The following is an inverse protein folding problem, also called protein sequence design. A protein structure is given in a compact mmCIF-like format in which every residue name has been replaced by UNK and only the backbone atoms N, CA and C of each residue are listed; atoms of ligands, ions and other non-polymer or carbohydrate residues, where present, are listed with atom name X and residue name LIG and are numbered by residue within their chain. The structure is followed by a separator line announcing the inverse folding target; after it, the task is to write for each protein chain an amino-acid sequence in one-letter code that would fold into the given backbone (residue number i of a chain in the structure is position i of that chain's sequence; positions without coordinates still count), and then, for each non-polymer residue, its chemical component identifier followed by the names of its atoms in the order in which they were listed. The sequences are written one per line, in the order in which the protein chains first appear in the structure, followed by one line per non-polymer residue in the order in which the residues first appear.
data_IF_672991377539
#
_entry.id   IF_672991377539
#
_cell.length_a   1.000
_cell.length_b   1.000
_cell.length_c   1.000
_cell.angle_alpha   90.00
_cell.angle_beta   90.00
_cell.angle_gamma   90.00
#
_symmetry.space_group_name_H-M   'P 1'
#
loop_
_entity.id
_entity.type
_entity.pdbx_description
1 polymer ?
#
# COMPACT_ATOMS: atom_id res chain seq x y z
N UNK A 1 0.20 19.40 8.39
CA UNK A 1 -1.56 19.54 8.05
C UNK A 1 -1.95 18.59 8.56
N UNK A 2 -3.37 19.11 9.52
CA UNK A 2 -3.81 18.18 10.17
C UNK A 2 -4.72 16.86 9.64
N UNK A 3 -4.37 15.87 10.03
CA UNK A 3 -4.58 14.53 9.64
C UNK A 3 -6.44 14.08 9.37
N UNK A 4 -7.16 14.90 10.85
CA UNK A 4 -8.18 14.77 10.57
C UNK A 4 -8.46 16.43 11.23
N UNK A 5 -10.12 16.53 10.63
CA UNK A 5 -11.10 17.24 11.38
C UNK A 5 -12.29 17.33 12.13
N UNK A 6 -12.91 17.45 13.51
CA UNK A 6 -14.45 16.77 13.33
C UNK A 6 -14.90 18.32 13.93
N UNK A 7 -15.65 18.62 12.72
CA UNK A 7 -16.43 19.94 13.08
C UNK A 7 -17.76 19.88 14.31
N UNK A 8 -17.83 20.27 15.44
CA UNK A 8 -19.02 20.43 16.57
C UNK A 8 -20.22 21.13 15.43
N UNK A 9 -20.24 21.90 14.22
CA UNK A 9 -21.01 22.55 14.03
C UNK A 9 -20.68 22.68 12.56
N UNK A 10 -21.63 22.69 11.86
CA UNK A 10 -21.77 22.60 10.21
C UNK A 10 -21.40 24.17 9.96
N UNK A 11 -20.11 24.55 9.63
CA UNK A 11 -19.65 25.40 9.01
C UNK A 11 -18.25 25.27 8.46
N UNK A 12 -17.79 26.65 8.01
CA UNK A 12 -17.30 26.68 6.60
C UNK A 12 -15.60 26.05 7.63
N UNK A 13 -14.96 25.49 6.37
CA UNK A 13 -13.39 24.71 7.29
C UNK A 13 -12.31 25.78 6.01
N UNK A 14 -11.37 26.10 6.65
CA UNK A 14 -9.92 26.20 5.71
C UNK A 14 -8.90 24.43 5.82
N UNK A 15 -9.10 23.88 4.48
CA UNK A 15 -8.23 22.84 4.58
C UNK A 15 -7.16 23.00 3.38
N UNK A 16 -5.98 21.96 3.12
CA UNK A 16 -5.17 22.29 2.09
C UNK A 16 -5.75 22.04 1.05
N UNK A 17 -5.60 23.34 0.32
CA UNK A 17 -6.01 23.22 -1.15
C UNK A 17 -5.45 22.15 -2.09
N UNK A 18 -6.29 21.47 -3.06
CA UNK A 18 -6.68 20.42 -4.05
C UNK A 18 -6.43 19.32 -3.25
N UNK A 19 -6.30 19.20 -1.74
CA UNK A 19 -6.65 17.53 -1.13
C UNK A 19 -7.80 17.08 -1.13
N UNK A 20 -7.83 15.42 -1.17
CA UNK A 20 -8.60 14.58 -1.08
C UNK A 20 -9.12 14.14 0.03
N UNK A 21 -10.30 14.20 0.50
CA UNK A 21 -11.02 14.24 1.95
C UNK A 21 -12.52 12.96 1.65
N UNK A 22 -12.02 11.81 2.78
CA UNK A 22 -13.28 11.32 3.37
C UNK A 22 -13.74 11.76 4.56
N UNK A 23 -15.17 12.47 4.21
CA UNK A 23 -16.35 13.00 5.04
C UNK A 23 -17.43 11.75 5.71
N UNK A 24 -17.15 11.72 7.01
CA UNK A 24 -18.26 10.34 7.17
C UNK A 24 -18.75 10.91 8.70
N UNK A 25 -20.00 10.31 9.05
CA UNK A 25 -20.29 10.21 10.35
C UNK A 25 -20.49 8.82 10.75
N UNK A 26 -19.50 7.70 10.37
CA UNK A 26 -19.56 6.48 10.62
C UNK A 26 -20.71 5.41 9.79
N UNK A 27 -21.29 6.63 9.56
CA UNK A 27 -22.59 5.30 8.47
C UNK A 27 -22.87 5.67 7.03
N UNK A 28 -22.57 7.13 6.69
CA UNK A 28 -22.67 7.38 5.56
C UNK A 28 -21.02 8.23 5.05
N UNK A 29 -20.83 8.57 4.32
CA UNK A 29 -19.45 9.24 3.74
C UNK A 29 -19.38 9.68 2.22
N UNK A 30 -18.87 10.41 2.14
CA UNK A 30 -18.73 11.16 0.70
C UNK A 30 -16.80 11.44 0.68
N UNK A 31 -16.60 10.90 -0.95
CA UNK A 31 -15.58 11.71 -1.01
C UNK A 31 -15.27 12.85 -1.58
N UNK A 32 -14.72 13.99 -0.67
CA UNK A 32 -14.29 15.24 -1.30
C UNK A 32 -13.14 15.81 -2.02
N UNK A 33 -13.25 16.63 -2.71
CA UNK A 33 -11.84 17.00 -3.57
C UNK A 33 -11.82 18.59 -2.84
N UNK A 34 -10.72 19.04 -2.45
CA UNK A 34 -10.68 20.52 -1.70
C UNK A 34 -10.56 21.04 -3.01
N UNK A 35 -11.48 22.58 -2.90
CA UNK A 35 -11.23 23.68 -4.10
C UNK A 35 -10.08 24.15 -3.94
N UNK A 36 -9.54 24.83 -4.93
CA UNK A 36 -8.36 25.84 -4.54
C UNK A 36 -8.35 26.62 -3.85
N UNK A 37 -9.23 27.15 -2.89
CA UNK A 37 -9.54 28.06 -2.06
C UNK A 37 -8.83 27.83 -0.99
N UNK A 38 -9.02 26.45 -1.15
CA UNK A 38 -9.39 26.04 0.31
C UNK A 38 -9.97 25.34 1.61
N UNK A 39 -11.40 26.03 0.68
CA UNK A 39 -12.62 26.15 1.35
C UNK A 39 -13.43 25.34 1.33
N UNK A 40 -14.03 24.60 2.18
CA UNK A 40 -15.12 23.78 1.99
C UNK A 40 -16.15 23.86 3.14
N UNK A 41 -17.09 24.36 2.58
CA UNK A 41 -18.46 24.21 3.66
C UNK A 41 -19.14 22.72 3.78
N UNK A 42 -18.50 22.42 5.35
CA UNK A 42 -19.36 21.11 5.64
C UNK A 42 -20.87 20.83 6.01
N UNK A 43 -21.71 22.01 5.11
CA UNK A 43 -22.99 21.85 5.15
C UNK A 43 -23.20 21.24 3.90
N UNK A 44 -23.04 21.88 2.96
CA UNK A 44 -23.58 21.70 1.56
C UNK A 44 -22.63 20.65 0.32
N UNK A 45 -21.25 20.69 0.60
CA UNK A 45 -20.39 19.79 0.42
C UNK A 45 -20.25 18.33 0.66
N UNK A 46 -21.54 17.33 0.07
CA UNK A 46 -20.90 15.83 0.57
C UNK A 46 -21.70 15.12 1.68
N UNK A 47 -22.17 14.41 1.54
CA UNK A 47 -22.59 13.75 3.04
C UNK A 47 -21.30 13.27 3.92
N UNK A 48 -21.77 13.30 5.59
CA UNK A 48 -22.89 13.44 6.11
C UNK A 48 -23.23 15.34 5.81
N UNK A 49 -24.71 15.80 5.47
CA UNK A 49 -24.50 16.78 5.93
C UNK A 49 -24.75 17.55 7.32
N UNK A 50 -25.40 16.96 8.43
CA UNK A 50 -25.32 17.29 9.80
C UNK A 50 -24.34 16.60 10.66
N UNK A 51 -24.12 17.19 11.79
CA UNK A 51 -23.46 16.50 12.29
C UNK A 51 -23.67 15.46 13.68
N UNK A 52 -22.94 14.52 14.08
CA UNK A 52 -21.31 14.94 14.25
C UNK A 52 -20.58 14.08 12.82
N UNK A 53 -19.66 15.23 12.26
CA UNK A 53 -19.22 14.94 11.07
C UNK A 53 -17.70 14.68 11.11
N UNK A 54 -17.04 13.70 10.62
CA UNK A 54 -15.55 13.16 10.45
C UNK A 54 -15.03 13.52 9.01
N UNK A 55 -14.41 14.71 9.21
CA UNK A 55 -13.29 14.72 7.68
C UNK A 55 -11.84 13.82 7.98
N UNK A 56 -11.37 13.15 7.07
CA UNK A 56 -9.61 12.56 7.02
C UNK A 56 -9.16 12.64 5.72
N UNK A 57 -8.46 13.00 5.84
CA UNK A 57 -7.15 12.90 4.69
C UNK A 57 -7.09 11.64 4.00
N UNK A 58 -7.89 11.16 2.73
CA UNK A 58 -7.80 10.31 1.92
C UNK A 58 -6.69 10.63 1.06
N UNK A 59 -5.58 8.95 1.17
CA UNK A 59 -4.56 9.14 0.80
C UNK A 59 -4.30 7.15 0.44
N UNK A 60 -4.41 6.97 -1.09
CA UNK A 60 -4.71 5.89 -1.46
C UNK A 60 -3.06 5.70 -1.42
N UNK A 61 -2.49 4.75 -1.52
CA UNK A 61 -1.17 4.11 -2.61
C UNK A 61 -1.29 2.93 -2.91
N UNK A 62 -0.50 3.10 -4.11
CA UNK A 62 -1.08 1.67 -4.93
C UNK A 62 0.65 1.65 -5.18
N UNK A 63 1.06 0.23 -4.14
CA UNK A 63 2.88 -0.41 -4.24
C UNK A 63 2.82 -1.06 -5.98
N UNK A 64 3.44 -1.20 -6.42
CA UNK A 64 4.47 -1.92 -7.94
C UNK A 64 5.76 -1.61 -7.42
N UNK A 65 6.20 -3.05 -8.31
CA UNK A 65 7.92 -3.50 -8.55
C UNK A 65 8.03 -2.50 -10.37
N UNK A 66 8.66 -1.94 -10.26
CA UNK A 66 9.07 -1.42 -11.49
C UNK A 66 10.75 -2.12 -12.21
N UNK A 67 10.64 -2.59 -13.02
CA UNK A 67 11.74 -3.23 -13.64
C UNK A 67 12.81 -2.54 -14.08
N UNK A 68 12.80 -1.25 -13.61
CA UNK A 68 14.14 -0.62 -14.19
C UNK A 68 14.39 0.66 -12.57
N UNK A 69 15.28 1.47 -12.18
CA UNK A 69 15.40 2.45 -11.38
C UNK A 69 15.77 3.69 -11.62
N UNK A 70 16.69 4.02 -12.08
CA UNK A 70 16.72 5.54 -13.19
C UNK A 70 16.43 5.42 -14.41
N UNK A 71 16.96 4.34 -14.99
CA UNK A 71 17.12 4.55 -16.72
C UNK A 71 15.96 3.42 -17.20
N UNK A 72 14.77 3.54 -18.15
CA UNK A 72 14.32 2.37 -18.61
C UNK A 72 15.54 1.21 -19.10
N UNK A 73 15.75 0.14 -18.59
CA UNK A 73 16.58 -0.87 -18.77
C UNK A 73 17.69 -1.03 -18.44
N UNK A 74 18.11 -0.35 -17.45
CA UNK A 74 19.07 -0.38 -16.06
C UNK A 74 19.40 -1.80 -15.61
N UNK A 75 17.99 -2.52 -15.24
CA UNK A 75 17.68 -3.78 -15.02
C UNK A 75 17.76 -3.70 -13.26
N UNK A 76 17.67 -3.02 -12.89
CA UNK A 76 17.38 -2.75 -10.87
C UNK A 76 15.94 -2.68 -10.85
N UNK A 77 15.10 -3.77 -10.47
CA UNK A 77 13.77 -3.39 -10.32
C UNK A 77 13.57 -2.63 -8.69
N UNK A 78 12.77 -2.29 -9.01
CA UNK A 78 13.06 -1.00 -7.91
C UNK A 78 10.78 -0.66 -7.44
N UNK A 79 10.68 -1.25 -5.80
CA UNK A 79 9.65 -0.41 -5.28
C UNK A 79 9.08 0.81 -5.33
N UNK A 80 7.86 0.95 -5.58
CA UNK A 80 7.60 1.81 -6.12
C UNK A 80 6.47 2.53 -5.74
N UNK A 81 5.38 3.35 -5.35
CA UNK A 81 4.23 3.80 -4.92
C UNK A 81 3.38 5.04 -5.86
N UNK A 82 2.43 5.06 -6.36
CA UNK A 82 1.32 5.56 -6.66
C UNK A 82 0.72 6.76 -5.24
N UNK A 83 0.85 7.57 -5.73
CA UNK A 83 0.20 8.80 -4.87
C UNK A 83 -0.79 9.89 -5.40
N UNK A 84 -1.90 10.12 -5.03
CA UNK A 84 -2.82 11.46 -5.29
C UNK A 84 -2.15 12.52 -5.51
N UNK A 85 -1.32 13.46 -6.61
CA UNK A 85 -0.92 14.40 -6.59
C UNK A 85 -1.80 15.79 -6.53
N UNK A 86 -1.21 16.08 -5.76
CA UNK A 86 -1.97 17.67 -5.18
C UNK A 86 -1.30 18.69 -6.17
N UNK A 87 -2.75 18.91 -6.68
CA UNK A 87 -3.03 19.83 -8.04
C UNK A 87 -4.22 19.93 -8.92
N UNK A 88 -4.08 20.47 -10.21
CA UNK A 88 -4.66 20.67 -10.96
C UNK A 88 -4.01 20.80 -12.27
N UNK A 89 -3.92 19.22 -13.23
CA UNK A 89 -5.65 18.51 -13.33
C UNK A 89 -5.01 17.18 -12.18
N UNK A 90 -5.71 16.45 -11.60
CA UNK A 90 -6.33 15.68 -10.92
C UNK A 90 -5.38 14.51 -11.59
N UNK A 91 -4.47 14.00 -10.76
CA UNK A 91 -4.04 12.65 -11.29
C UNK A 91 -2.77 11.82 -10.31
N UNK A 92 -2.51 11.17 -10.44
CA UNK A 92 -1.07 9.98 -10.08
C UNK A 92 -0.16 10.56 -10.31
N UNK A 93 0.97 10.59 -9.22
CA UNK A 93 2.70 10.66 -9.27
C UNK A 93 3.07 9.31 -8.57
N UNK A 94 4.33 9.45 -9.56
CA UNK A 94 5.25 7.89 -8.75
C UNK A 94 6.34 8.38 -8.09
N UNK A 95 6.46 7.76 -6.78
CA UNK A 95 7.44 7.91 -6.33
C UNK A 95 8.47 6.52 -5.89
N UNK A 96 9.75 6.36 -6.26
CA UNK A 96 10.50 5.35 -5.88
C UNK A 96 10.88 5.14 -4.32
N UNK A 97 10.75 4.26 -3.83
CA UNK A 97 10.75 4.18 -2.14
C UNK A 97 12.23 3.21 -2.33
N UNK A 98 12.43 2.08 -2.83
CA UNK A 98 13.47 0.94 -2.68
C UNK A 98 13.85 0.61 -3.93
N UNK A 99 15.26 0.43 -4.41
CA UNK A 99 15.85 -0.28 -5.27
C UNK A 99 16.40 -1.61 -4.83
N UNK A 100 16.25 -2.31 -5.60
CA UNK A 100 16.84 -3.82 -5.61
C UNK A 100 15.18 -4.74 -5.13
N UNK A 101 14.42 -4.28 -4.78
CA UNK A 101 12.66 -5.29 -4.48
C UNK A 101 12.19 -6.00 -5.62
N UNK A 102 11.83 -7.10 -6.06
CA UNK A 102 12.03 -8.34 -6.33
C UNK A 102 10.77 -8.88 -6.20
N UNK A 103 10.39 -8.80 -4.99
CA UNK A 103 8.92 -9.38 -4.96
C UNK A 103 8.14 -8.08 -3.95
N UNK A 104 6.87 -8.08 -3.83
CA UNK A 104 6.50 -7.91 -3.19
C UNK A 104 5.32 -8.88 -2.37
N UNK A 105 4.94 -9.62 -1.43
CA UNK A 105 3.38 -10.05 -1.00
C UNK A 105 3.38 -9.23 0.40
N UNK A 106 1.32 -9.91 -0.06
CA UNK A 106 0.83 -8.72 1.44
C UNK A 106 -0.40 -10.45 1.63
N UNK A 107 -0.25 -10.65 2.97
CA UNK A 107 -0.70 -11.63 3.31
C UNK A 107 -1.90 -10.95 4.54
N UNK A 108 -2.92 -11.42 4.50
CA UNK A 108 -3.79 -10.58 5.45
C UNK A 108 -4.47 -11.78 6.45
N UNK A 109 -4.27 -11.19 7.75
CA UNK A 109 -4.80 -12.20 8.88
C UNK A 109 -6.29 -12.09 9.28
N UNK A 110 -6.89 -13.02 9.06
CA UNK A 110 -8.20 -12.75 8.84
C UNK A 110 -9.31 -12.58 10.47
N UNK A 111 -9.77 -11.90 11.59
CA UNK A 111 -10.43 -12.62 12.50
C UNK A 111 -12.18 -13.04 11.72
N UNK A 112 -12.12 -13.96 11.95
CA UNK A 112 -13.08 -14.97 11.13
C UNK A 112 -14.52 -14.92 12.19
N UNK A 113 -14.08 -15.04 13.61
CA UNK A 113 -15.26 -15.22 14.60
C UNK A 113 -15.96 -13.69 15.26
N UNK A 114 -14.67 -12.75 14.96
CA UNK A 114 -15.26 -11.36 15.65
C UNK A 114 -15.05 -11.35 17.28
N UNK A 115 -14.75 -11.73 17.58
CA UNK A 115 -13.90 -11.62 19.14
C UNK A 115 -13.34 -10.19 19.14
N UNK A 116 -12.27 -10.16 18.40
CA UNK A 116 -12.13 -8.46 18.58
C UNK A 116 -10.69 -8.19 18.82
N UNK A 117 -10.10 -9.19 19.24
CA UNK A 117 -9.32 -9.45 19.90
C UNK A 117 -7.62 -9.05 19.17
N UNK A 118 -7.97 -8.65 18.03
CA UNK A 118 -6.76 -8.08 16.83
C UNK A 118 -5.95 -9.17 16.96
N UNK A 119 -6.41 -10.15 16.43
CA UNK A 119 -5.68 -11.93 16.51
C UNK A 119 -6.67 -12.31 15.60
N UNK A 120 -5.88 -12.72 14.69
CA UNK A 120 -6.22 -13.33 12.98
C UNK A 120 -6.42 -14.95 13.06
N UNK A 121 -7.86 -15.94 13.14
CA UNK A 121 -8.07 -17.24 12.88
C UNK A 121 -7.34 -17.73 12.09
N UNK A 122 -7.39 -16.71 10.56
CA UNK A 122 -6.48 -17.37 9.58
C UNK A 122 -5.80 -16.53 8.68
N UNK A 123 -5.14 -16.87 7.37
CA UNK A 123 -4.07 -16.07 6.76
C UNK A 123 -4.37 -16.40 5.44
N UNK A 124 -4.49 -15.09 4.40
CA UNK A 124 -4.65 -15.47 3.23
C UNK A 124 -4.19 -14.43 2.27
N UNK A 125 -3.51 -14.97 1.20
CA UNK A 125 -3.04 -14.04 0.19
C UNK A 125 -4.33 -13.77 -0.98
N UNK A 126 -5.45 -14.33 -1.16
CA UNK A 126 -5.89 -13.99 -1.88
C UNK A 126 -7.50 -13.53 -1.08
N UNK A 127 -7.28 -12.40 -0.36
CA UNK A 127 -8.82 -12.27 0.69
C UNK A 127 -9.95 -12.16 -0.43
N UNK A 128 -11.11 -12.30 -0.08
CA UNK A 128 -12.27 -11.98 -0.10
C UNK A 128 -12.76 -9.93 0.32
N UNK A 129 -14.01 -9.62 -0.72
CA UNK A 129 -14.38 -8.08 0.50
C UNK A 129 -14.40 -8.39 1.45
N UNK A 130 -15.17 -9.51 1.64
CA UNK A 130 -15.68 -9.65 3.23
C UNK A 130 -14.64 -10.15 3.96
N UNK A 131 -13.53 -10.97 3.80
CA UNK A 131 -12.41 -11.15 4.39
C UNK A 131 -11.55 -9.47 4.58
N UNK A 132 -11.52 -8.77 3.94
CA UNK A 132 -10.88 -7.40 3.99
C UNK A 132 -11.38 -6.78 4.96
N UNK A 133 -12.84 -6.83 5.17
CA UNK A 133 -13.36 -5.90 6.39
C UNK A 133 -12.94 -6.37 7.76
N UNK A 134 -12.79 -8.13 8.01
CA UNK A 134 -12.67 -8.17 9.03
C UNK A 134 -10.94 -8.61 9.22
N UNK A 135 -9.96 -8.36 8.50
CA UNK A 135 -8.59 -7.93 8.39
C UNK A 135 -8.35 -6.98 9.55
N UNK A 136 -7.45 -8.12 10.36
CA UNK A 136 -6.95 -7.10 11.70
C UNK A 136 -5.27 -7.28 11.60
N UNK A 137 -4.80 -7.89 10.96
CA UNK A 137 -3.23 -7.54 10.32
C UNK A 137 -2.93 -7.96 9.22
N UNK A 138 -1.45 -7.28 8.75
CA UNK A 138 -0.82 -7.62 7.26
C UNK A 138 0.34 -7.80 7.51
N UNK A 139 1.16 -8.85 6.82
CA UNK A 139 2.15 -9.46 6.86
C UNK A 139 2.72 -9.15 5.63
N UNK A 140 3.34 -8.00 5.80
CA UNK A 140 4.30 -7.93 4.48
C UNK A 140 5.30 -8.57 4.17
N UNK A 141 5.82 -9.09 3.27
CA UNK A 141 6.84 -9.72 2.90
C UNK A 141 7.75 -8.86 1.78
N UNK A 142 8.83 -8.66 1.28
CA UNK A 142 9.73 -8.30 0.82
C UNK A 142 10.86 -8.96 0.41
N UNK A 143 11.48 -9.13 -1.01
CA UNK A 143 12.73 -10.10 -1.44
C UNK A 143 13.32 -9.18 -2.12
N UNK A 144 14.53 -8.91 -1.56
CA UNK A 144 15.56 -7.52 -2.19
C UNK A 144 16.57 -8.10 -2.72
N UNK A 145 17.12 -7.75 -3.16
CA UNK A 145 18.82 -8.05 -4.05
C UNK A 145 19.60 -6.98 -3.75
N UNK A 146 21.14 -7.07 -4.18
CA UNK A 146 21.87 -6.21 -4.44
C UNK A 146 21.43 -5.48 -5.77
N UNK A 147 21.99 -4.08 -5.88
CA UNK A 147 21.70 -4.29 -7.42
C UNK A 147 23.11 -4.14 -8.51
N UNK A 148 23.88 -4.62 -7.87
CA UNK A 148 25.24 -4.87 -8.78
C UNK A 148 25.62 -6.57 -8.73
N UNK A 149 25.65 -7.30 -9.47
CA UNK A 149 25.64 -9.08 -9.77
C UNK A 149 27.31 -9.11 -9.28
N UNK A 150 27.51 -10.30 -8.36
CA UNK A 150 28.68 -10.73 -8.20
C UNK A 150 29.00 -11.88 -9.22
N UNK A 151 29.39 -11.85 -10.35
CA UNK A 151 29.87 -12.94 -11.00
C UNK A 151 30.29 -14.47 -10.61
N UNK A 152 30.93 -14.32 -9.41
CA UNK A 152 31.72 -15.49 -8.50
C UNK A 152 30.41 -15.71 -7.19
N UNK A 153 29.49 -15.38 -7.30
CA UNK A 153 28.44 -15.72 -6.58
C UNK A 153 27.01 -16.62 -6.97
N UNK A 154 26.51 -17.89 -7.00
CA UNK A 154 25.37 -18.30 -7.33
C UNK A 154 24.39 -18.36 -6.35
N UNK A 155 23.04 -17.90 -6.11
CA UNK A 155 22.14 -18.20 -5.42
C UNK A 155 21.42 -19.16 -5.91
N UNK A 156 21.58 -20.39 -5.20
CA UNK A 156 20.56 -21.95 -5.34
C UNK A 156 19.60 -21.41 -4.27
N UNK A 157 19.37 -20.61 -3.63
CA UNK A 157 18.35 -20.95 -2.55
C UNK A 157 16.89 -20.70 -3.20
N UNK A 158 16.11 -21.38 -2.40
CA UNK A 158 14.88 -21.30 -2.52
C UNK A 158 14.03 -20.24 -1.45
N UNK A 159 13.47 -19.27 -1.78
CA UNK A 159 12.87 -17.67 -0.99
C UNK A 159 11.06 -18.66 -0.61
N UNK A 160 11.19 -18.95 0.60
CA UNK A 160 9.61 -19.13 1.24
C UNK A 160 9.11 -18.18 1.76
N UNK A 161 8.12 -17.59 1.95
CA UNK A 161 7.95 -16.60 2.48
C UNK A 161 6.01 -16.45 2.49
N UNK A 162 5.38 -15.65 3.45
CA UNK A 162 4.22 -15.14 3.52
C UNK A 162 3.53 -15.08 1.97
N UNK A 163 2.61 -16.12 1.45
CA UNK A 163 2.01 -15.77 0.17
C UNK A 163 3.04 -16.04 -1.09
N UNK A 164 3.90 -16.86 -0.77
CA UNK A 164 5.42 -17.48 -1.82
C UNK A 164 5.40 -19.20 -0.70
N UNK A 165 4.53 -19.76 -0.56
CA UNK A 165 5.02 -21.00 -0.12
C UNK A 165 4.49 -22.24 -1.32
N UNK A 166 5.06 -23.46 -0.71
CA UNK A 166 5.02 -24.37 -1.73
C UNK A 166 5.04 -24.04 -2.77
N UNK A 167 4.29 -24.93 -3.90
CA UNK A 167 4.36 -24.40 -5.17
C UNK A 167 4.71 -22.87 -5.79
N UNK A 168 4.26 -21.65 -4.92
CA UNK A 168 4.86 -20.56 -5.28
C UNK A 168 5.91 -19.90 -4.67
N UNK A 169 6.96 -21.13 -4.10
CA UNK A 169 8.10 -20.95 -3.61
C UNK A 169 8.99 -20.12 -4.89
N UNK A 170 9.80 -19.30 -4.16
CA UNK A 170 10.67 -18.88 -5.52
C UNK A 170 12.62 -19.15 -5.34
N UNK A 171 12.90 -19.68 -6.61
CA UNK A 171 14.26 -19.86 -7.07
C UNK A 171 14.81 -19.15 -8.08
N UNK A 172 16.17 -18.27 -7.79
CA UNK A 172 16.47 -17.87 -8.80
C UNK A 172 17.20 -18.66 -10.18
N UNK A 173 16.91 -18.82 -11.69
CA UNK A 173 16.86 -19.26 -12.09
C UNK A 173 18.38 -19.43 -12.52
N UNK A 174 18.91 -20.46 -13.38
CA UNK A 174 20.16 -20.89 -14.14
C UNK A 174 20.39 -20.61 -15.21
N UNK A 175 20.64 -18.78 -15.05
CA UNK A 175 20.73 -17.68 -16.44
C UNK A 175 22.18 -17.32 -16.18
N UNK A 176 22.95 -16.97 -16.97
CA UNK A 176 24.03 -16.37 -16.85
C UNK A 176 24.22 -14.78 -16.92
N UNK A 177 22.96 -14.15 -17.60
CA UNK A 177 22.83 -12.44 -17.71
C UNK A 177 21.36 -12.42 -17.29
N UNK A 178 20.79 -11.49 -17.12
CA UNK A 178 19.67 -10.92 -17.03
C UNK A 178 18.71 -11.12 -18.45
N UNK A 179 17.73 -12.00 -18.66
CA UNK A 179 17.11 -12.46 -19.95
C UNK A 179 15.37 -11.81 -19.58
N UNK A 180 15.12 -10.49 -20.15
CA UNK A 180 13.58 -10.05 -20.14
C UNK A 180 13.01 -9.78 -18.65
N UNK A 181 13.47 -9.32 -18.11
CA UNK A 181 13.30 -9.39 -16.26
C UNK A 181 13.35 -10.91 -15.69
N UNK A 182 14.27 -11.38 -16.07
CA UNK A 182 14.15 -13.14 -15.58
C UNK A 182 15.96 -12.44 -14.41
N UNK A 183 15.79 -12.22 -13.32
CA UNK A 183 16.79 -12.20 -12.53
C UNK A 183 17.55 -13.28 -12.37
N UNK A 184 18.98 -13.54 -12.16
CA UNK A 184 19.95 -14.35 -12.59
C UNK A 184 20.47 -14.93 -11.27
N UNK A 185 21.20 -15.69 -11.03
CA UNK A 185 21.82 -16.43 -9.42
C UNK A 185 22.87 -15.44 -9.11
N UNK A 186 23.75 -14.68 -9.89
CA UNK A 186 24.74 -13.86 -9.35
C UNK A 186 23.93 -12.36 -8.28
N UNK A 187 23.27 -12.89 -7.82
CA UNK A 187 22.93 -11.52 -6.65
C UNK A 187 22.55 -12.22 -5.22
N UNK A 188 23.08 -11.45 -4.16
CA UNK A 188 22.85 -11.84 -3.02
C UNK A 188 21.39 -11.31 -2.56
N UNK A 189 20.90 -12.03 -2.39
CA UNK A 189 19.24 -11.83 -1.84
C UNK A 189 18.81 -12.00 -0.44
N UNK A 190 18.41 -10.86 0.33
CA UNK A 190 17.36 -11.27 1.61
C UNK A 190 16.14 -10.73 1.39
N UNK A 191 15.60 -11.62 2.54
CA UNK A 191 13.99 -11.56 2.46
C UNK A 191 13.68 -10.50 4.06
N UNK A 192 12.62 -9.63 3.53
CA UNK A 192 12.12 -8.98 4.95
C UNK A 192 11.03 -9.60 5.40
N UNK A 193 10.46 -9.30 6.34
CA UNK A 193 8.93 -9.89 6.80
C UNK A 193 9.02 -8.98 7.89
N UNK A 194 7.33 -8.64 7.74
CA UNK A 194 6.86 -7.61 9.02
C UNK A 194 5.65 -8.12 9.08
N UNK A 195 5.00 -7.97 10.18
CA UNK A 195 3.43 -8.47 10.61
C UNK A 195 3.02 -6.61 10.74
N UNK A 196 1.88 -5.99 10.67
CA UNK A 196 1.25 -5.07 10.98
C UNK A 196 0.18 -4.97 11.40
N UNK A 197 -0.34 -4.59 12.65
CA UNK A 197 -1.69 -4.62 13.08
C UNK A 197 -2.05 -3.42 12.70
N UNK A 198 -3.73 -3.61 11.97
CA UNK A 198 -4.62 -2.88 11.44
C UNK A 198 -5.30 -2.41 12.54
N UNK A 199 -5.20 -1.21 12.39
CA UNK A 199 -5.74 -0.44 12.91
C UNK A 199 -7.18 0.59 12.39
N UNK A 200 -8.01 -0.29 11.70
CA UNK A 200 -8.73 0.22 11.39
C UNK A 200 -10.33 -0.65 11.78
N UNK A 201 -11.12 0.22 12.25
CA UNK A 201 -12.32 -0.62 12.97
C UNK A 201 -13.02 -1.28 12.29
N UNK A 202 -13.93 -2.06 12.42
CA UNK A 202 -15.30 -2.59 12.41
C UNK A 202 -15.91 -1.64 13.41
N UNK A 203 -17.21 -1.20 12.93
CA UNK A 203 -17.93 0.03 13.61
C UNK A 203 -18.64 -0.94 14.92
#
# INVERSE_FOLDING_TARGET
GQASVTPDTCTELTLMPQDYLLKTNGVVGSLLRVPATGEVDACTEGEPISAPMQMYRYLPRLYYIRSWAVTAGDGIPTLCRKTLRRGAPPGWEDECIAEGVEDLQIVWGIDDDGDFLNTPNRYTSQPSDADLLRAVTAQVSLRVRASTPDRSYSDTKTYTYPGREGDRAWTPRQADDEANGVPPRQYYRKRFATTVQLKNPLP
#
